data_IF_582450092188
#
_entry.id   IF_582450092188
#
_cell.length_a   1.000
_cell.length_b   1.000
_cell.length_c   1.000
_cell.angle_alpha   90.00
_cell.angle_beta   90.00
_cell.angle_gamma   90.00
#
_symmetry.space_group_name_H-M   'P 1'
#
loop_
_entity.id
_entity.type
_entity.pdbx_description
1 polymer ?
#
# COMPACT_ATOMS: atom_id res chain seq x y z
N UNK A 1 -12.89 25.01 -27.15
CA UNK A 1 -13.56 24.35 -27.17
C UNK A 1 -13.95 23.03 -28.04
N UNK A 2 -12.51 22.66 -28.66
CA UNK A 2 -12.26 21.03 -29.13
C UNK A 2 -11.88 20.36 -27.95
N UNK A 3 -10.79 20.13 -27.35
CA UNK A 3 -10.29 19.74 -26.52
C UNK A 3 -11.25 18.70 -25.51
N UNK A 4 -12.23 18.76 -25.44
CA UNK A 4 -13.57 18.46 -24.32
C UNK A 4 -14.28 17.42 -24.85
N UNK A 5 -14.22 17.23 -26.30
CA UNK A 5 -15.04 15.84 -27.19
C UNK A 5 -13.67 14.76 -27.34
N UNK A 6 -12.56 14.83 -26.82
CA UNK A 6 -11.36 13.90 -27.13
C UNK A 6 -11.70 12.56 -26.26
N UNK A 7 -12.63 12.91 -25.09
CA UNK A 7 -12.91 11.73 -24.03
C UNK A 7 -13.89 10.92 -24.36
N UNK A 8 -14.48 10.44 -25.13
CA UNK A 8 -15.56 9.10 -25.57
C UNK A 8 -14.47 8.13 -25.54
N UNK A 9 -14.83 6.98 -24.70
CA UNK A 9 -14.09 5.28 -23.84
C UNK A 9 -13.68 5.31 -25.24
N UNK A 10 -14.01 5.27 -26.77
CA UNK A 10 -13.37 4.75 -27.46
C UNK A 10 -12.24 5.45 -28.43
N UNK A 11 -12.97 6.78 -27.90
CA UNK A 11 -11.74 7.79 -28.77
C UNK A 11 -10.56 7.52 -27.45
N UNK A 12 -10.32 7.22 -26.37
CA UNK A 12 -9.41 7.70 -25.39
C UNK A 12 -8.69 6.58 -25.59
N UNK A 13 -8.90 5.00 -26.07
CA UNK A 13 -8.08 4.00 -25.90
C UNK A 13 -7.05 4.53 -27.73
N UNK A 14 -7.66 4.47 -28.89
CA UNK A 14 -7.01 5.26 -30.09
C UNK A 14 -6.03 6.16 -29.65
N UNK A 15 -6.62 7.21 -28.61
CA UNK A 15 -5.67 8.01 -28.51
C UNK A 15 -4.28 8.03 -28.34
N UNK A 16 -4.57 7.18 -26.58
CA UNK A 16 -3.28 6.34 -26.20
C UNK A 16 -2.54 6.14 -27.14
N UNK A 17 -3.03 4.89 -28.14
CA UNK A 17 -2.77 4.17 -28.66
C UNK A 17 -1.52 5.05 -29.91
N UNK A 18 -1.98 5.94 -30.29
CA UNK A 18 -1.17 6.65 -30.97
C UNK A 18 0.01 7.70 -30.51
N UNK A 19 -0.76 7.95 -29.17
CA UNK A 19 0.50 8.99 -28.44
C UNK A 19 1.72 7.64 -28.11
N UNK A 20 1.20 6.60 -28.12
CA UNK A 20 2.48 5.69 -27.55
C UNK A 20 3.25 5.03 -29.00
N UNK A 21 2.74 4.79 -30.00
CA UNK A 21 3.14 4.63 -31.01
C UNK A 21 4.12 5.65 -31.54
N UNK A 22 3.44 7.02 -31.44
CA UNK A 22 4.38 8.20 -31.68
C UNK A 22 6.09 8.13 -30.98
N UNK A 23 5.68 8.10 -29.43
CA UNK A 23 6.25 8.15 -28.60
C UNK A 23 7.60 6.78 -28.64
N UNK A 24 6.70 5.62 -29.16
CA UNK A 24 7.58 4.16 -28.97
C UNK A 24 8.67 4.44 -30.32
N UNK A 25 8.13 5.17 -31.65
CA UNK A 25 9.22 5.13 -32.83
C UNK A 25 9.94 5.89 -32.61
N UNK A 26 9.72 6.96 -31.56
CA UNK A 26 10.82 8.12 -31.87
C UNK A 26 12.16 7.68 -31.06
N UNK A 27 11.71 6.96 -29.27
CA UNK A 27 12.42 5.71 -28.91
C UNK A 27 13.24 5.18 -29.62
N UNK A 28 12.70 4.39 -30.81
CA UNK A 28 13.44 3.43 -31.33
C UNK A 28 14.54 3.87 -32.41
N UNK A 29 14.38 5.05 -33.11
CA UNK A 29 14.94 5.61 -33.98
C UNK A 29 15.88 6.57 -33.49
N UNK A 30 15.56 7.09 -31.78
CA UNK A 30 16.89 7.72 -31.24
C UNK A 30 17.70 6.51 -30.40
N UNK A 31 17.24 5.53 -30.22
CA UNK A 31 17.90 4.58 -29.56
C UNK A 31 17.48 4.58 -28.20
N UNK A 32 17.23 5.15 -27.43
CA UNK A 32 16.47 5.71 -26.26
C UNK A 32 15.35 5.14 -25.43
N UNK A 33 15.22 4.57 -24.86
CA UNK A 33 14.03 3.49 -23.91
C UNK A 33 13.18 4.63 -23.51
N UNK A 34 11.77 4.41 -23.36
CA UNK A 34 11.08 5.54 -22.27
C UNK A 34 10.37 4.41 -21.19
N UNK A 35 10.49 4.88 -20.40
CA UNK A 35 9.77 3.88 -19.16
C UNK A 35 9.18 5.36 -18.29
N UNK A 36 7.61 4.96 -18.47
CA UNK A 36 6.60 5.34 -17.28
C UNK A 36 6.27 4.66 -16.48
N UNK A 37 6.51 5.80 -14.77
CA UNK A 37 6.45 5.70 -13.79
C UNK A 37 4.66 5.97 -13.23
N UNK A 38 3.95 4.86 -13.06
CA UNK A 38 2.85 5.45 -12.28
C UNK A 38 2.74 5.03 -11.21
N UNK A 39 2.38 5.98 -9.78
CA UNK A 39 1.98 5.37 -8.63
C UNK A 39 0.48 5.44 -8.70
N UNK A 40 -0.05 4.49 -7.16
CA UNK A 40 -1.07 4.83 -7.11
C UNK A 40 -2.42 3.89 -8.41
N UNK A 41 -1.79 3.29 -9.02
CA UNK A 41 -2.77 2.73 -10.68
C UNK A 41 -3.77 2.35 -9.86
N UNK A 42 -3.72 1.85 -9.32
CA UNK A 42 -5.28 1.10 -8.57
C UNK A 42 -6.70 2.02 -8.64
N UNK A 43 -6.28 3.39 -9.12
CA UNK A 43 -7.11 4.41 -8.83
C UNK A 43 -7.45 4.76 -10.27
N UNK A 44 -6.95 4.28 -11.28
CA UNK A 44 -7.30 4.20 -12.87
C UNK A 44 -8.61 3.83 -12.67
N UNK A 45 -9.33 4.78 -13.50
CA UNK A 45 -10.88 3.90 -13.89
C UNK A 45 -10.64 2.91 -14.95
N UNK A 46 -11.17 1.57 -14.87
CA UNK A 46 -11.61 0.64 -15.92
C UNK A 46 -11.36 1.08 -17.52
N UNK A 47 -11.77 1.80 -17.80
CA UNK A 47 -11.76 2.58 -19.31
C UNK A 47 -10.28 2.82 -19.64
N UNK A 48 -9.81 3.04 -18.31
CA UNK A 48 -8.53 4.03 -18.71
C UNK A 48 -7.02 3.11 -18.82
N UNK A 49 -7.08 2.24 -17.72
CA UNK A 49 -6.75 0.98 -17.62
C UNK A 49 -6.17 -0.09 -18.56
N UNK A 50 -8.06 0.12 -18.87
CA UNK A 50 -7.71 -0.81 -20.61
C UNK A 50 -7.26 -0.19 -21.52
N UNK A 51 -7.12 1.34 -21.84
CA UNK A 51 -6.93 1.70 -23.05
C UNK A 51 -5.40 1.44 -22.43
N UNK A 52 -4.54 2.09 -21.57
CA UNK A 52 -3.40 1.79 -21.32
C UNK A 52 -2.82 0.48 -21.64
N UNK A 53 -3.37 -0.58 -21.49
CA UNK A 53 -2.85 -1.84 -21.44
C UNK A 53 -3.13 -2.15 -23.15
N UNK A 54 -3.83 -1.76 -23.80
CA UNK A 54 -3.91 -2.07 -25.02
C UNK A 54 -2.78 -1.17 -26.36
N UNK A 55 -2.84 0.01 -25.25
CA UNK A 55 -1.28 0.80 -26.31
C UNK A 55 -0.06 0.03 -25.67
N UNK A 56 0.31 -0.25 -24.65
CA UNK A 56 1.02 -0.57 -24.17
C UNK A 56 1.45 -1.97 -24.99
N UNK A 57 0.11 -3.10 -24.89
CA UNK A 57 0.36 -4.44 -26.32
C UNK A 57 1.03 -3.82 -27.60
N UNK A 58 0.42 -2.73 -27.90
CA UNK A 58 0.46 -2.61 -29.69
C UNK A 58 1.75 -2.08 -29.46
N UNK A 59 2.45 -1.15 -29.04
CA UNK A 59 4.13 -0.53 -28.58
C UNK A 59 4.69 -1.98 -28.80
N UNK A 60 4.42 -3.05 -27.81
CA UNK A 60 5.74 -3.92 -27.43
C UNK A 60 5.15 -5.05 -28.99
N UNK A 61 4.24 -4.97 -29.67
CA UNK A 61 4.14 -5.99 -31.01
C UNK A 61 5.03 -5.40 -32.36
N UNK A 62 5.20 -3.75 -31.95
CA UNK A 62 6.15 -2.80 -32.87
C UNK A 62 7.37 -3.34 -32.17
N UNK A 63 7.57 -3.56 -31.20
CA UNK A 63 9.20 -4.04 -30.69
C UNK A 63 9.97 -2.56 -30.49
N UNK A 64 8.88 -1.56 -29.87
CA UNK A 64 9.44 -0.29 -29.35
C UNK A 64 9.99 -0.84 -27.99
N UNK A 65 10.56 0.53 -27.79
CA UNK A 65 11.15 0.42 -26.61
C UNK A 65 10.77 1.06 -25.39
N UNK A 66 9.26 1.23 -25.21
CA UNK A 66 8.68 1.81 -24.67
C UNK A 66 8.23 0.16 -22.96
N UNK A 67 8.52 0.73 -21.97
CA UNK A 67 8.35 0.32 -20.33
C UNK A 67 7.27 1.51 -19.70
N UNK A 68 6.40 0.18 -18.71
CA UNK A 68 5.78 0.65 -17.78
C UNK A 68 5.94 -0.04 -16.77
N UNK A 69 6.39 0.87 -15.43
CA UNK A 69 6.48 0.30 -13.85
C UNK A 69 5.16 1.09 -13.33
N UNK A 70 4.33 0.09 -12.97
CA UNK A 70 2.99 0.39 -11.80
C UNK A 70 3.50 0.02 -10.56
N UNK A 71 3.12 1.07 -9.52
CA UNK A 71 2.79 0.87 -8.05
C UNK A 71 1.54 1.02 -7.74
N UNK A 72 1.30 0.17 -6.62
CA UNK A 72 -0.45 0.01 -6.59
C UNK A 72 -0.54 -1.01 -5.44
N UNK A 73 -1.90 -0.71 -4.68
CA UNK A 73 -2.65 -1.94 -4.04
C UNK A 73 -2.29 -3.29 -4.77
N UNK A 74 -2.41 -4.28 -3.71
CA UNK A 74 -2.78 -5.23 -4.41
C UNK A 74 -4.05 -5.48 -5.12
N UNK A 75 -5.44 -5.38 -4.92
CA UNK A 75 -6.02 -4.93 -5.75
C UNK A 75 -6.16 -4.74 -7.64
N UNK A 76 -4.59 -4.53 -7.64
CA UNK A 76 -4.72 -4.13 -8.93
C UNK A 76 -3.90 -5.49 -9.92
N UNK A 77 -3.85 -6.79 -9.00
CA UNK A 77 -3.87 -8.09 -10.07
C UNK A 77 -5.42 -8.42 -10.39
N UNK A 78 -6.73 -8.19 -9.65
CA UNK A 78 -7.72 -8.06 -9.96
C UNK A 78 -8.48 -7.18 -11.13
N UNK A 79 -7.76 -6.36 -10.84
CA UNK A 79 -8.02 -5.05 -11.71
C UNK A 79 -7.82 -5.63 -13.15
N UNK A 80 -6.31 -5.68 -13.25
CA UNK A 80 -5.72 -6.40 -14.38
C UNK A 80 -6.45 -7.53 -15.14
N UNK A 81 -6.67 -8.52 -14.34
CA UNK A 81 -7.20 -10.40 -14.75
C UNK A 81 -8.61 -10.16 -15.55
N UNK A 82 -9.32 -8.84 -15.17
CA UNK A 82 -10.23 -8.63 -15.56
C UNK A 82 -10.46 -7.88 -16.37
N UNK A 83 -9.37 -7.59 -17.52
CA UNK A 83 -9.23 -6.54 -18.51
C UNK A 83 -9.41 -7.52 -19.92
N UNK A 84 -8.39 -8.08 -20.04
CA UNK A 84 -8.13 -8.87 -21.10
C UNK A 84 -7.26 -9.99 -20.83
N UNK A 85 -7.34 -11.08 -21.65
CA UNK A 85 -5.96 -12.48 -21.44
C UNK A 85 -4.73 -12.29 -21.51
N UNK A 86 -4.74 -11.14 -22.39
CA UNK A 86 -3.11 -10.77 -22.50
C UNK A 86 -2.48 -10.12 -21.31
N UNK A 87 -3.11 -9.07 -20.59
CA UNK A 87 -2.65 -8.27 -19.43
C UNK A 87 -1.57 -9.29 -18.47
N UNK A 88 -1.91 -10.57 -18.09
CA UNK A 88 -1.35 -11.27 -17.50
C UNK A 88 0.08 -11.61 -17.87
N UNK A 89 0.10 -11.55 -19.13
CA UNK A 89 1.46 -11.69 -20.05
C UNK A 89 2.08 -10.35 -20.31
N UNK A 90 1.76 -9.49 -20.23
CA UNK A 90 2.74 -8.00 -20.57
C UNK A 90 3.22 -7.44 -18.93
N UNK A 91 2.80 -8.13 -17.78
CA UNK A 91 3.52 -7.58 -16.66
C UNK A 91 3.77 -8.64 -16.03
N UNK A 92 5.05 -8.17 -15.21
CA UNK A 92 5.72 -8.82 -14.70
C UNK A 92 5.09 -8.00 -13.00
N UNK A 93 4.43 -8.84 -12.28
CA UNK A 93 4.32 -8.52 -10.43
C UNK A 93 5.57 -8.88 -9.61
N UNK A 94 5.36 -7.95 -9.18
CA UNK A 94 6.83 -8.07 -7.95
C UNK A 94 5.71 -7.69 -6.57
N UNK A 95 5.66 -8.24 -5.67
CA UNK A 95 5.14 -7.85 -3.93
C UNK A 95 6.05 -6.95 -3.94
N UNK A 96 6.07 -5.86 -2.70
CA UNK A 96 6.71 -5.31 -2.08
C UNK A 96 6.21 -5.49 -0.77
N UNK A 97 6.40 -5.87 0.64
CA UNK A 97 6.63 -5.91 1.70
C UNK A 97 7.23 -5.04 2.71
N UNK A 98 7.19 -5.62 3.96
CA UNK A 98 8.02 -5.23 4.97
C UNK A 98 9.19 -5.41 4.27
N UNK A 99 10.65 -4.51 4.69
CA UNK A 99 12.12 -4.71 4.89
C UNK A 99 12.36 -5.78 5.71
N UNK A 100 12.95 -6.58 5.03
CA UNK A 100 14.10 -7.87 6.22
C UNK A 100 14.93 -7.09 6.80
N UNK A 101 15.47 -7.47 7.88
CA UNK A 101 16.21 -7.15 9.55
C UNK A 101 17.28 -6.10 8.29
N UNK A 102 18.39 -6.49 7.36
CA UNK A 102 19.27 -6.68 6.89
C UNK A 102 18.78 -4.90 5.75
N UNK A 103 17.75 -5.21 5.50
CA UNK A 103 17.12 -3.72 5.00
C UNK A 103 16.91 -2.55 5.82
N UNK A 104 16.12 -3.36 7.00
CA UNK A 104 15.32 -2.53 7.80
C UNK A 104 16.97 -1.44 8.70
N UNK A 105 17.91 -2.64 9.01
CA UNK A 105 19.31 -1.77 9.45
C UNK A 105 19.98 -0.98 8.59
N UNK A 106 19.59 -0.87 6.77
CA UNK A 106 20.19 0.18 6.05
C UNK A 106 19.37 1.26 5.91
N UNK A 107 18.12 1.15 6.07
CA UNK A 107 16.92 1.92 6.03
C UNK A 107 17.38 3.16 7.61
N UNK A 108 17.67 2.09 8.10
CA UNK A 108 18.34 3.47 9.83
C UNK A 108 19.84 4.11 9.37
N UNK A 109 20.74 3.08 9.21
CA UNK A 109 22.23 3.47 9.31
C UNK A 109 22.60 4.75 8.34
N UNK A 110 21.82 4.41 6.90
CA UNK A 110 22.43 4.95 5.81
C UNK A 110 21.86 6.28 5.95
N UNK A 111 20.82 7.04 6.57
CA UNK A 111 20.18 8.15 6.25
C UNK A 111 21.00 8.77 7.68
N UNK A 112 21.01 7.93 8.87
CA UNK A 112 21.74 8.82 10.39
C UNK A 112 23.40 8.68 10.00
N UNK A 113 23.78 8.66 9.44
CA UNK A 113 25.44 8.70 9.22
C UNK A 113 25.61 9.45 8.10
N UNK A 114 24.41 10.25 7.91
CA UNK A 114 24.85 11.66 6.82
C UNK A 114 24.73 13.00 7.89
N UNK A 115 24.35 12.67 9.16
CA UNK A 115 24.37 13.57 10.25
C UNK A 115 25.24 13.27 11.21
N UNK A 116 26.37 12.15 11.37
CA UNK A 116 27.31 11.73 11.92
C UNK A 116 26.39 11.17 13.44
N UNK A 117 24.81 10.75 12.96
CA UNK A 117 24.10 9.82 13.89
C UNK A 117 24.27 7.95 13.73
N UNK A 118 24.62 7.81 15.30
CA UNK A 118 24.99 6.46 15.15
C UNK A 118 23.77 5.43 16.51
N UNK A 119 23.35 4.73 15.59
CA UNK A 119 22.30 3.89 16.22
C UNK A 119 23.17 2.57 16.58
N UNK A 120 22.87 1.88 18.05
CA UNK A 120 23.51 0.82 18.46
C UNK A 120 23.09 -0.67 18.06
N UNK A 121 23.16 -1.98 17.94
CA UNK A 121 22.84 -2.98 16.87
C UNK A 121 21.33 -3.28 18.18
N UNK A 122 20.82 -3.00 19.33
CA UNK A 122 20.38 -3.37 20.06
C UNK A 122 19.04 -2.22 19.76
N UNK A 123 19.37 -0.89 19.79
CA UNK A 123 18.40 0.32 19.19
C UNK A 123 17.80 -0.58 18.00
N UNK A 124 18.47 -0.71 16.77
CA UNK A 124 17.75 -1.02 15.30
C UNK A 124 17.04 -2.27 16.06
N UNK A 125 17.56 -3.58 16.38
CA UNK A 125 17.10 -4.67 16.67
C UNK A 125 15.41 -4.38 17.23
N UNK A 126 15.44 -3.15 18.25
CA UNK A 126 13.99 -2.85 18.54
C UNK A 126 13.31 -2.21 17.88
N UNK A 127 14.06 -1.38 17.36
CA UNK A 127 13.46 -0.20 16.08
C UNK A 127 12.56 -1.73 15.35
N UNK A 128 13.04 -2.49 14.59
CA UNK A 128 12.43 -3.47 13.83
C UNK A 128 11.46 -4.29 14.41
N UNK A 129 12.05 -4.93 15.86
CA UNK A 129 10.49 -5.62 16.48
C UNK A 129 9.38 -4.41 16.50
N UNK A 130 9.13 -3.26 17.07
CA UNK A 130 8.36 -3.00 16.98
C UNK A 130 7.56 -1.93 15.56
N UNK A 131 8.43 -1.96 14.73
CA UNK A 131 7.80 -1.46 13.11
C UNK A 131 7.53 -2.65 12.22
N UNK A 132 8.00 -3.74 12.98
CA UNK A 132 8.03 -5.11 12.15
C UNK A 132 8.84 -5.08 10.27
N UNK A 133 9.80 -4.03 10.42
CA UNK A 133 10.12 -3.50 9.33
C UNK A 133 9.25 -2.81 8.37
N UNK A 134 8.43 -2.04 8.68
CA UNK A 134 7.55 -1.32 7.76
C UNK A 134 8.43 0.35 7.74
N UNK A 135 8.43 0.21 5.97
CA UNK A 135 9.52 1.63 6.25
C UNK A 135 9.07 3.03 6.83
N UNK A 136 8.17 3.26 6.58
CA UNK A 136 6.75 4.42 6.83
C UNK A 136 7.25 4.13 8.47
N UNK A 137 6.64 3.03 9.07
CA UNK A 137 7.11 3.18 10.86
C UNK A 137 8.48 3.64 11.31
N UNK A 138 9.60 2.69 10.33
CA UNK A 138 11.01 3.10 10.73
C UNK A 138 11.55 4.04 10.69
N UNK A 139 11.03 5.05 9.63
CA UNK A 139 11.38 6.63 9.61
C UNK A 139 10.56 7.26 10.61
N UNK A 140 9.18 7.00 10.97
CA UNK A 140 8.77 7.83 11.96
C UNK A 140 9.12 7.54 13.65
N UNK A 141 9.28 6.66 13.65
CA UNK A 141 10.52 6.02 14.97
C UNK A 141 11.67 6.85 14.71
N UNK A 142 12.53 6.18 14.31
CA UNK A 142 13.72 7.13 13.92
C UNK A 142 13.59 8.52 14.22
N UNK A 143 12.44 9.66 13.24
CA UNK A 143 12.68 10.79 13.44
C UNK A 143 12.01 11.27 15.13
N UNK A 144 11.13 10.72 15.69
CA UNK A 144 11.10 10.92 16.85
C UNK A 144 12.02 10.20 17.96
N UNK A 145 13.01 9.76 17.84
CA UNK A 145 13.66 9.15 18.38
C UNK A 145 15.04 10.50 18.28
N UNK A 146 15.38 10.83 17.32
CA UNK A 146 16.29 11.65 16.56
C UNK A 146 16.12 13.39 17.38
N UNK A 147 14.83 13.84 17.12
CA UNK A 147 14.52 15.16 17.80
C UNK A 147 14.33 15.20 19.41
N UNK A 148 14.38 13.93 19.54
CA UNK A 148 14.35 14.13 21.74
C UNK A 148 15.22 13.22 22.29
N UNK A 149 16.55 13.05 21.47
CA UNK A 149 17.80 12.48 21.68
C UNK A 149 18.66 13.35 21.59
N UNK A 150 19.49 14.01 22.62
CA UNK A 150 20.80 15.08 22.34
C UNK A 150 22.15 14.45 21.83
N UNK A 151 22.14 12.93 21.99
CA UNK A 151 23.14 12.34 22.13
C UNK A 151 23.25 11.68 20.89
N UNK A 152 24.66 11.82 19.96
CA UNK A 152 24.92 11.30 18.42
C UNK A 152 24.79 9.82 18.69
N UNK A 153 24.83 9.15 19.77
CA UNK A 153 24.90 8.25 20.11
C UNK A 153 23.51 7.53 20.71
N UNK A 154 22.88 6.65 19.66
CA UNK A 154 21.20 6.26 19.77
C UNK A 154 21.44 4.94 20.70
N UNK A 155 21.45 4.62 21.68
CA UNK A 155 20.79 3.25 22.31
C UNK A 155 19.39 2.62 22.32
N UNK A 156 18.89 1.51 23.05
CA UNK A 156 17.75 1.41 23.25
C UNK A 156 16.86 2.01 24.37
N UNK A 157 18.28 2.30 24.66
CA UNK A 157 16.54 3.03 25.86
C UNK A 157 16.12 4.31 25.59
N UNK A 158 17.47 4.72 24.79
CA UNK A 158 16.45 5.95 23.79
C UNK A 158 15.33 6.08 23.32
N UNK A 159 15.24 4.59 22.20
CA UNK A 159 14.06 3.96 21.89
C UNK A 159 12.72 3.66 22.62
N UNK A 160 13.19 3.06 23.67
CA UNK A 160 12.06 2.96 24.41
C UNK A 160 11.52 4.01 25.20
N UNK A 161 11.90 5.11 25.38
CA UNK A 161 11.64 6.19 26.10
C UNK A 161 10.25 7.14 25.05
N UNK A 162 10.53 7.00 23.72
CA UNK A 162 9.75 6.98 22.58
C UNK A 162 9.13 6.61 21.68
N UNK A 163 8.56 5.11 22.92
CA UNK A 163 7.65 4.82 22.02
C UNK A 163 5.85 4.68 22.10
N UNK A 164 6.35 5.57 23.46
CA UNK A 164 4.49 6.04 23.45
C UNK A 164 4.07 7.21 22.77
N UNK A 165 5.04 8.50 22.55
CA UNK A 165 4.71 9.18 21.65
C UNK A 165 4.79 8.61 19.98
N UNK A 166 5.38 7.78 19.77
CA UNK A 166 5.62 6.72 18.36
C UNK A 166 4.11 6.39 18.02
N UNK A 167 3.45 5.56 19.19
CA UNK A 167 2.11 5.29 19.05
C UNK A 167 1.07 6.63 19.22
N UNK A 168 1.45 7.33 19.84
CA UNK A 168 0.29 8.60 20.01
C UNK A 168 0.07 9.42 18.60
N UNK A 169 1.63 9.06 18.33
CA UNK A 169 1.84 9.96 16.81
C UNK A 169 1.18 9.24 15.58
N UNK A 170 1.14 8.21 15.63
CA UNK A 170 0.56 7.08 14.09
C UNK A 170 -0.65 7.01 15.00
N UNK A 171 -1.40 6.68 15.99
CA UNK A 171 -2.94 6.23 16.28
C UNK A 171 -3.39 7.82 16.06
N UNK A 172 -2.94 8.87 16.53
CA UNK A 172 -3.59 10.26 16.38
C UNK A 172 -3.55 10.89 14.56
N UNK A 173 -2.76 10.62 13.81
CA UNK A 173 -1.91 10.88 12.45
C UNK A 173 -2.78 9.88 11.28
N UNK A 174 -2.34 8.66 11.68
CA UNK A 174 -2.39 8.10 10.78
C UNK A 174 -3.08 6.83 10.71
N UNK A 175 -3.33 6.07 11.38
CA UNK A 175 -4.50 5.04 11.74
C UNK A 175 -6.03 5.86 11.46
N UNK A 176 -6.17 6.91 12.79
CA UNK A 176 -7.61 7.78 12.84
C UNK A 176 -7.96 7.77 11.65
N UNK A 177 -6.72 8.92 10.86
CA UNK A 177 -7.44 9.09 9.50
C UNK A 177 -7.89 8.42 8.41
N UNK A 178 -7.58 6.83 8.66
CA UNK A 178 -8.08 5.38 8.63
C UNK A 178 -9.19 5.26 8.34
N UNK A 179 -9.37 5.03 9.57
CA UNK A 179 -10.83 4.97 10.70
C UNK A 179 -11.85 5.58 10.38
N UNK A 180 -11.74 7.05 10.22
CA UNK A 180 -12.73 7.64 10.01
C UNK A 180 -13.24 7.96 9.04
N UNK A 181 -12.30 7.27 7.40
CA UNK A 181 -13.32 7.40 6.79
C UNK A 181 -14.27 5.90 6.54
N UNK A 182 -14.12 5.25 7.78
CA UNK A 182 -14.83 4.03 7.29
C UNK A 182 -16.45 4.27 7.64
N UNK A 183 -17.18 3.93 7.27
CA UNK A 183 -19.02 3.72 7.75
C UNK A 183 -19.34 2.44 9.32
N UNK A 184 -20.03 3.28 9.96
CA UNK A 184 -20.44 2.33 10.75
C UNK A 184 -20.57 0.51 10.61
N UNK A 185 -20.67 0.07 9.49
CA UNK A 185 -21.01 -1.31 8.74
C UNK A 185 -19.24 -1.28 9.09
N UNK A 186 -18.61 -0.50 8.35
CA UNK A 186 -17.26 -1.38 7.58
C UNK A 186 -16.16 -1.48 9.19
N UNK A 187 -16.11 0.07 10.51
CA UNK A 187 -16.16 0.06 11.76
C UNK A 187 -16.78 -1.24 12.50
N UNK A 188 -17.95 -2.25 11.99
CA UNK A 188 -18.10 -3.01 12.59
C UNK A 188 -17.60 -4.87 12.37
N UNK A 189 -17.21 -4.39 10.79
CA UNK A 189 -16.47 -5.90 10.11
C UNK A 189 -14.73 -5.41 10.57
N UNK A 190 -14.34 -4.01 10.69
CA UNK A 190 -12.72 -4.14 11.15
C UNK A 190 -12.68 -5.07 12.92
N UNK A 191 -13.75 -4.13 13.31
CA UNK A 191 -13.40 -4.70 15.39
C UNK A 191 -13.75 -6.19 14.86
N UNK A 192 -15.10 -6.84 14.01
CA UNK A 192 -14.90 -8.28 14.19
C UNK A 192 -13.52 -8.61 13.31
N UNK A 193 -12.97 -8.49 12.85
CA UNK A 193 -11.25 -9.06 12.31
C UNK A 193 -11.02 -8.90 13.35
N UNK A 194 -10.39 -7.95 14.36
CA UNK A 194 -9.67 -8.07 15.13
C UNK A 194 -9.91 -9.26 16.19
N UNK A 195 -11.62 -9.50 16.66
CA UNK A 195 -11.98 -10.25 17.61
C UNK A 195 -11.57 -11.94 17.04
N UNK A 196 -11.23 -11.71 16.02
CA UNK A 196 -11.00 -12.88 15.64
C UNK A 196 -9.51 -14.18 15.83
N UNK A 197 -8.90 -12.24 16.46
CA UNK A 197 -7.54 -13.25 17.27
C UNK A 197 -6.28 -13.18 16.55
N UNK A 198 -6.28 -13.94 15.50
CA UNK A 198 -5.03 -14.17 14.46
C UNK A 198 -5.55 -13.61 13.10
N UNK A 199 -4.66 -13.19 12.64
CA UNK A 199 -4.56 -12.52 11.28
C UNK A 199 -3.53 -13.24 10.51
N UNK A 200 -3.94 -13.20 9.04
CA UNK A 200 -5.06 -13.60 8.77
C UNK A 200 -6.33 -13.89 8.65
N UNK A 201 -7.55 -13.55 8.79
CA UNK A 201 -8.65 -14.32 9.83
C UNK A 201 -9.32 -14.55 8.33
N UNK A 202 -10.48 -15.61 8.54
CA UNK A 202 -11.33 -16.20 7.60
C UNK A 202 -12.42 -15.26 7.22
N UNK A 203 -13.02 -14.92 6.58
CA UNK A 203 -14.56 -14.23 6.27
C UNK A 203 -15.32 -14.93 6.89
N UNK A 204 -15.81 -16.06 7.11
CA UNK A 204 -16.55 -16.80 8.09
C UNK A 204 -16.50 -17.03 9.24
N UNK A 205 -15.21 -16.43 9.50
CA UNK A 205 -15.05 -16.23 11.13
C UNK A 205 -15.47 -14.79 11.10
N UNK A 206 -15.35 -14.02 10.53
CA UNK A 206 -15.87 -12.84 10.48
C UNK A 206 -17.21 -12.42 10.85
N UNK A 207 -17.73 -13.12 9.73
CA UNK A 207 -19.69 -13.25 9.48
C UNK A 207 -19.79 -13.91 11.36
N UNK A 208 -19.38 -14.71 11.37
CA UNK A 208 -19.63 -15.64 13.11
C UNK A 208 -19.58 -14.48 14.17
N UNK A 209 -18.73 -13.98 14.05
CA UNK A 209 -18.59 -12.73 15.21
C UNK A 209 -19.30 -11.61 15.10
N UNK A 210 -19.65 -11.84 13.84
CA UNK A 210 -20.58 -10.17 13.79
C UNK A 210 -22.15 -10.65 13.76
N UNK A 211 -22.82 -12.15 13.76
CA UNK A 211 -23.62 -12.94 14.02
C UNK A 211 -24.38 -12.74 12.95
N UNK A 212 -23.68 -12.83 11.23
CA UNK A 212 -24.56 -12.45 10.20
C UNK A 212 -23.90 -13.68 9.40
N UNK A 213 -24.39 -13.93 8.08
CA UNK A 213 -24.40 -14.17 6.96
C UNK A 213 -23.20 -14.03 6.56
N UNK A 214 -22.14 -14.92 5.67
CA UNK A 214 -21.10 -14.38 4.77
C UNK A 214 -21.89 -13.40 3.77
N UNK A 215 -22.41 -13.67 2.93
CA UNK A 215 -23.25 -12.90 1.93
C UNK A 215 -23.73 -11.48 2.73
N UNK A 216 -24.44 -11.18 3.93
CA UNK A 216 -24.26 -9.89 4.44
C UNK A 216 -23.83 -8.91 4.58
N UNK A 217 -22.48 -9.62 4.57
CA UNK A 217 -21.48 -8.84 5.00
C UNK A 217 -19.98 -8.66 3.76
N UNK A 218 -21.04 -9.21 2.33
CA UNK A 218 -19.73 -8.90 1.36
C UNK A 218 -20.00 -7.35 0.84
N UNK A 219 -21.21 -6.79 0.93
CA UNK A 219 -20.32 -4.92 0.70
C UNK A 219 -19.67 -4.76 1.85
N UNK A 220 -19.59 -4.84 3.09
CA UNK A 220 -18.51 -3.80 3.74
C UNK A 220 -17.43 -4.42 3.46
N UNK A 221 -17.34 -5.86 2.83
CA UNK A 221 -15.74 -6.17 2.40
C UNK A 221 -15.42 -5.69 1.35
N UNK A 222 -15.89 -5.31 0.34
CA UNK A 222 -15.64 -4.84 -0.81
C UNK A 222 -15.39 -3.53 -0.52
N UNK A 223 -16.35 -2.80 0.37
CA UNK A 223 -16.05 -0.99 0.56
C UNK A 223 -14.73 -1.36 1.23
N UNK A 224 -14.11 -1.83 2.04
CA UNK A 224 -12.64 -1.82 3.16
C UNK A 224 -11.98 -2.44 2.07
N UNK A 225 -11.79 -3.17 1.20
CA UNK A 225 -11.03 -3.37 0.44
C UNK A 225 -10.96 -2.15 -0.92
N UNK A 226 -12.07 -1.82 -1.36
CA UNK A 226 -11.69 -0.33 -1.99
C UNK A 226 -11.07 0.61 -1.73
N UNK A 227 -11.56 0.93 -0.01
CA UNK A 227 -10.74 1.77 0.86
C UNK A 227 -9.70 1.46 1.00
N UNK A 228 -8.82 0.17 0.57
CA UNK A 228 -7.52 0.43 0.85
C UNK A 228 -7.07 -0.09 2.46
N UNK A 229 -8.49 -0.54 3.21
CA UNK A 229 -7.98 -0.67 4.61
C UNK A 229 -7.84 -2.37 5.15
N UNK A 230 -8.55 -3.28 4.02
CA UNK A 230 -8.08 -4.74 4.23
C UNK A 230 -7.62 -5.19 2.43
N UNK A 231 -7.33 -6.60 2.57
CA UNK A 231 -6.92 -6.92 1.37
C UNK A 231 -6.82 -8.83 1.42
N UNK A 232 -7.47 -9.35 0.58
CA UNK A 232 -7.17 -10.77 0.31
C UNK A 232 -5.96 -10.97 0.09
N UNK A 233 -6.01 -12.08 1.53
CA UNK A 233 -4.14 -12.25 1.44
C UNK A 233 -4.55 -13.68 0.60
N UNK A 234 -5.04 -14.55 1.12
CA UNK A 234 -5.71 -15.97 0.24
C UNK A 234 -7.17 -15.97 -0.01
N UNK A 235 -7.49 -17.16 -0.63
CA UNK A 235 -8.99 -17.55 -0.92
C UNK A 235 -9.73 -17.63 0.66
N UNK A 236 -10.37 -16.96 0.48
CA UNK A 236 -11.52 -16.52 1.79
C UNK A 236 -10.86 -15.96 2.94
N UNK A 237 -9.59 -15.58 2.68
CA UNK A 237 -8.82 -15.31 4.31
C UNK A 237 -8.25 -13.70 3.98
N UNK A 238 -8.38 -12.71 5.03
CA UNK A 238 -8.47 -11.01 5.21
C UNK A 238 -7.67 -10.90 5.46
N UNK A 239 -6.54 -9.53 5.26
CA UNK A 239 -5.90 -9.09 6.36
C UNK A 239 -6.08 -7.51 6.06
N UNK A 240 -5.26 -6.82 7.33
CA UNK A 240 -4.83 -5.47 7.14
C UNK A 240 -4.15 -5.21 6.51
N UNK A 241 -4.06 -4.00 5.68
CA UNK A 241 -3.03 -3.59 4.96
C UNK A 241 -1.78 -2.92 4.99
N UNK A 242 -2.34 -2.51 6.44
CA UNK A 242 -1.11 -1.64 7.17
C UNK A 242 -0.82 -2.52 8.59
N UNK A 243 0.67 -2.41 8.50
CA UNK A 243 0.81 -3.40 10.32
C UNK A 243 0.36 -2.90 11.05
N UNK A 244 0.12 -3.20 12.28
CA UNK A 244 -0.33 -2.97 13.54
C UNK A 244 -2.00 -1.97 13.87
N UNK A 245 -2.78 -1.94 12.49
CA UNK A 245 -4.08 -1.48 12.35
C UNK A 245 -4.74 -2.36 13.63
N UNK A 246 -4.38 -3.56 13.63
CA UNK A 246 -5.40 -4.40 14.77
C UNK A 246 -5.01 -3.89 15.89
N UNK A 247 -3.50 -3.52 16.36
CA UNK A 247 -3.43 -2.82 17.48
C UNK A 247 -4.03 -1.33 18.11
N UNK A 248 -3.89 -0.57 16.92
CA UNK A 248 -4.77 0.85 17.18
C UNK A 248 -6.39 0.59 17.30
N UNK A 249 -6.82 -0.30 17.22
CA UNK A 249 -8.19 -1.04 17.39
C UNK A 249 -8.53 -1.13 18.59
N UNK A 250 -7.75 -2.11 19.13
CA UNK A 250 -7.78 -2.89 20.25
C UNK A 250 -7.72 -1.45 21.44
N UNK A 251 -6.21 -0.13 21.53
CA UNK A 251 -5.85 0.81 21.38
C UNK A 251 -7.16 1.59 21.67
N UNK A 252 -7.78 1.66 20.56
CA UNK A 252 -9.30 2.51 20.46
C UNK A 252 -10.67 2.42 21.61
N UNK A 253 -10.28 0.54 21.53
CA UNK A 253 -11.58 0.00 22.18
C UNK A 253 -11.50 0.18 23.76
N UNK A 254 -10.25 0.30 23.90
CA UNK A 254 -9.93 -0.23 25.53
C UNK A 254 -9.70 2.02 26.38
N UNK A 255 -9.67 2.76 25.19
CA UNK A 255 -10.69 4.40 25.97
C UNK A 255 -11.60 4.25 25.80
N UNK A 256 -12.46 3.47 25.03
CA UNK A 256 -13.95 3.58 25.08
C UNK A 256 -15.00 3.16 26.04
N UNK A 257 -13.82 2.27 26.57
CA UNK A 257 -14.28 1.38 27.77
C UNK A 257 -14.26 2.30 29.24
N UNK A 258 -13.03 3.09 29.42
CA UNK A 258 -12.68 4.17 30.51
C UNK A 258 -13.68 5.45 30.60
N UNK A 259 -14.53 5.90 29.43
CA UNK A 259 -15.32 6.57 29.66
C UNK A 259 -17.06 6.37 30.02
#
# INVERSE_FOLDING_TARGET
>A
VQERELYKSSNLTQSLTDVFTTLGEAAYQSEIPICFFIDEIQYMKSAELGALIAALHRTNQLGYPIMIVGAGLPKIYAMLSEKKSYSERLFLYKEIGSLSKEQSEAAIRVPAGKFDVHYTDEAIDRIVEITKGYPFFIQQLCQIVYQNTDSKSIDVTDVEQNIEEFWSVLDNGFFKVRYERCSASDKKFIFAMVQCGELPCTISNVAKIMGKSVTSISTARAQLISKGIIYPVRYKELDFTVPEFSGFIQRLSEYQQCE
#
